data_IF_753094248832
#
_entry.id   IF_753094248832
#
_cell.length_a   1.000
_cell.length_b   1.000
_cell.length_c   1.000
_cell.angle_alpha   90.00
_cell.angle_beta   90.00
_cell.angle_gamma   90.00
#
_symmetry.space_group_name_H-M   'P 1'
#
loop_
_entity.id
_entity.type
_entity.pdbx_description
1 polymer ?
#
# COMPACT_ATOMS: atom_id res chain seq x y z
N UNK A 1 15.19 12.49 -6.96
CA UNK A 1 13.67 12.57 -6.87
C UNK A 1 13.50 10.67 -6.33
N UNK A 2 13.88 9.81 -7.36
CA UNK A 2 13.99 8.75 -6.73
C UNK A 2 14.28 8.29 -5.74
N UNK A 3 15.39 8.47 -5.11
CA UNK A 3 15.85 8.33 -3.82
C UNK A 3 15.24 8.66 -2.46
N UNK A 4 14.42 9.94 -3.24
CA UNK A 4 14.01 10.77 -1.72
C UNK A 4 12.39 9.58 -1.76
N UNK A 5 11.74 9.00 -3.45
CA UNK A 5 10.66 8.10 -3.09
C UNK A 5 10.72 7.40 -2.38
N UNK A 6 12.28 6.39 -2.34
CA UNK A 6 12.52 5.20 -2.06
C UNK A 6 12.50 5.41 -0.53
N UNK A 7 13.35 6.72 -0.02
CA UNK A 7 12.96 7.06 1.34
C UNK A 7 12.02 6.81 2.01
N UNK A 8 10.57 7.54 1.09
CA UNK A 8 9.45 7.98 1.79
C UNK A 8 8.28 6.96 1.73
N UNK A 9 8.95 6.23 0.81
CA UNK A 9 8.70 4.22 0.79
C UNK A 9 8.83 3.02 2.08
N UNK A 10 9.92 3.66 2.35
CA UNK A 10 10.53 2.83 3.17
C UNK A 10 9.94 3.18 4.69
N UNK A 11 9.78 4.86 4.71
CA UNK A 11 9.41 4.96 6.03
C UNK A 11 7.97 4.73 6.10
N UNK A 12 6.98 4.84 4.88
CA UNK A 12 5.51 4.02 4.73
C UNK A 12 6.18 3.06 5.55
N UNK A 13 6.29 2.07 4.94
CA UNK A 13 6.55 0.67 5.16
C UNK A 13 6.80 0.57 6.51
N UNK A 14 7.59 1.52 7.23
CA UNK A 14 7.86 0.99 8.93
C UNK A 14 6.70 1.56 9.77
N UNK A 15 5.88 2.59 9.08
CA UNK A 15 4.26 2.94 9.95
C UNK A 15 3.28 2.25 9.77
N UNK A 16 3.20 1.27 8.56
CA UNK A 16 2.37 -0.02 8.47
C UNK A 16 2.73 -0.76 9.27
N UNK A 17 3.89 -1.41 9.13
CA UNK A 17 4.36 -2.05 10.21
C UNK A 17 3.46 -2.10 11.40
N UNK A 18 4.14 -0.90 11.98
CA UNK A 18 3.81 -0.82 13.57
C UNK A 18 2.20 -0.34 13.98
N UNK A 19 1.32 -0.21 13.17
CA UNK A 19 -0.03 -0.41 13.39
C UNK A 19 -0.45 -1.60 13.02
N UNK A 20 0.01 -1.99 11.79
CA UNK A 20 -0.48 -3.59 11.90
C UNK A 20 0.20 -4.79 12.84
N UNK A 21 1.16 -4.20 13.67
CA UNK A 21 2.00 -5.14 14.66
C UNK A 21 0.62 -5.24 15.90
N UNK A 22 0.67 -3.18 16.26
CA UNK A 22 -0.35 -2.76 17.70
C UNK A 22 -1.34 -3.28 17.07
N UNK A 23 -2.47 -3.84 16.07
CA UNK A 23 -3.70 -4.07 15.55
C UNK A 23 -3.82 -5.63 15.89
N UNK A 24 -2.49 -6.50 15.04
CA UNK A 24 -2.50 -7.83 15.68
C UNK A 24 -2.26 -8.22 16.81
N UNK A 25 -1.69 -7.64 17.77
CA UNK A 25 -1.97 -7.50 19.06
C UNK A 25 -3.02 -7.47 19.46
N UNK A 26 -3.53 -6.26 19.96
CA UNK A 26 -4.41 -6.38 20.43
C UNK A 26 -6.29 -6.74 19.46
N UNK A 27 -6.57 -6.67 18.49
CA UNK A 27 -7.38 -7.22 17.91
C UNK A 27 -7.66 -8.38 16.92
N UNK A 28 -6.04 -8.80 16.16
CA UNK A 28 -6.37 -9.97 16.13
C UNK A 28 -6.02 -11.71 16.77
N UNK A 29 -5.16 -11.09 17.65
CA UNK A 29 -4.36 -12.54 18.44
C UNK A 29 -5.33 -13.17 18.80
N UNK A 30 -5.37 -14.49 18.75
CA UNK A 30 -5.91 -15.34 18.90
C UNK A 30 -7.09 -16.03 17.67
N UNK A 31 -7.41 -15.10 17.22
CA UNK A 31 -8.68 -15.19 16.28
C UNK A 31 -8.55 -16.12 15.11
N UNK A 32 -7.69 -16.78 14.70
CA UNK A 32 -7.01 -17.58 13.73
C UNK A 32 -7.41 -16.59 12.12
N UNK A 33 -7.24 -15.23 12.36
CA UNK A 33 -7.71 -14.71 11.21
C UNK A 33 -6.43 -15.04 9.91
N UNK A 34 -4.93 -15.45 10.42
CA UNK A 34 -4.26 -15.78 9.57
C UNK A 34 -4.51 -17.35 8.65
N UNK A 35 -5.82 -18.05 9.38
CA UNK A 35 -5.91 -18.82 8.05
C UNK A 35 -7.36 -18.72 7.22
N UNK A 36 -7.96 -17.22 7.79
CA UNK A 36 -8.69 -17.00 6.51
C UNK A 36 -8.13 -16.70 5.39
N UNK A 37 -9.21 -16.89 4.15
CA UNK A 37 -8.71 -15.87 2.60
C UNK A 37 -8.53 -14.47 3.23
N UNK A 38 -7.78 -14.12 2.47
CA UNK A 38 -6.81 -12.84 2.22
C UNK A 38 -7.57 -12.51 1.26
N UNK A 39 -8.09 -10.93 0.71
CA UNK A 39 -8.02 -10.81 -0.68
C UNK A 39 -7.79 -9.14 -1.04
N UNK A 40 -7.42 -8.96 -1.68
CA UNK A 40 -7.05 -7.48 -1.66
C UNK A 40 -7.70 -7.12 -2.85
N UNK A 41 -8.08 -5.77 -3.07
CA UNK A 41 -8.53 -4.75 -3.95
C UNK A 41 -8.02 -4.98 -5.34
N UNK A 42 -5.96 -4.68 -5.52
CA UNK A 42 -5.67 -4.92 -5.96
C UNK A 42 -4.80 -6.03 -6.47
N UNK A 43 -5.12 -7.33 -6.40
CA UNK A 43 -5.17 -9.07 -6.86
C UNK A 43 -5.30 -8.67 -8.28
N UNK A 44 -6.36 -7.89 -8.93
CA UNK A 44 -6.59 -7.90 -10.43
C UNK A 44 -5.02 -7.36 -11.11
N UNK A 45 -4.21 -6.50 -10.75
CA UNK A 45 -3.20 -6.09 -11.05
C UNK A 45 -2.46 -6.91 -11.61
N UNK A 46 -1.81 -6.97 -12.76
CA UNK A 46 -0.87 -8.10 -13.74
C UNK A 46 0.38 -7.58 -12.73
N UNK A 47 0.77 -8.72 -11.32
CA UNK A 47 2.25 -8.02 -10.89
C UNK A 47 3.21 -9.02 -11.20
N UNK A 48 4.39 -8.76 -11.29
CA UNK A 48 5.57 -9.86 -11.71
C UNK A 48 5.99 -10.79 -10.13
N UNK A 49 5.08 -12.04 -10.64
CA UNK A 49 4.75 -13.28 -9.59
C UNK A 49 6.10 -13.47 -8.14
N UNK A 50 7.48 -12.89 -8.85
CA UNK A 50 8.45 -13.68 -8.20
C UNK A 50 9.92 -12.73 -8.42
N UNK A 51 10.84 -12.71 -7.54
CA UNK A 51 12.09 -11.65 -7.84
C UNK A 51 12.49 -11.36 -9.14
N UNK A 52 12.80 -12.33 -9.91
CA UNK A 52 13.24 -13.00 -11.29
C UNK A 52 12.38 -12.27 -12.04
N UNK A 53 10.75 -12.46 -12.52
CA UNK A 53 10.09 -11.51 -13.19
C UNK A 53 10.18 -10.10 -13.18
N UNK A 54 10.52 -9.73 -11.46
CA UNK A 54 10.04 -8.21 -11.05
C UNK A 54 11.94 -7.70 -12.11
N UNK A 55 12.66 -8.63 -11.70
CA UNK A 55 14.31 -7.97 -12.06
C UNK A 55 14.17 -7.75 -13.66
N UNK A 56 13.54 -8.68 -14.17
CA UNK A 56 13.49 -8.26 -16.24
C UNK A 56 11.89 -7.32 -16.43
N UNK A 57 11.53 -7.10 -15.76
CA UNK A 57 10.05 -6.26 -15.58
C UNK A 57 10.47 -4.67 -16.50
N UNK A 58 9.94 -4.06 -17.62
CA UNK A 58 10.29 -3.06 -18.00
C UNK A 58 10.39 -2.05 -16.84
N UNK A 59 10.74 -0.90 -16.88
CA UNK A 59 11.12 -0.02 -16.35
C UNK A 59 9.41 0.97 -15.84
N UNK A 60 8.90 1.27 -17.17
CA UNK A 60 7.39 1.87 -17.52
C UNK A 60 6.66 1.19 -16.89
N UNK A 61 6.59 -0.63 -16.66
CA UNK A 61 5.75 -1.51 -16.81
C UNK A 61 5.60 -1.17 -14.83
N UNK A 62 7.12 -1.43 -14.29
CA UNK A 62 7.32 -1.29 -13.01
C UNK A 62 6.75 0.28 -12.23
N UNK A 63 7.23 1.95 -12.77
CA UNK A 63 6.65 2.70 -12.73
C UNK A 63 4.84 2.96 -12.66
N UNK A 64 4.29 2.29 -13.64
CA UNK A 64 3.17 2.45 -13.66
C UNK A 64 2.40 1.20 -12.70
N UNK A 65 2.48 0.29 -12.83
CA UNK A 65 2.52 -0.79 -11.79
C UNK A 65 2.61 0.31 -10.22
N UNK A 66 3.77 0.97 -9.85
CA UNK A 66 3.56 1.34 -8.37
C UNK A 66 3.09 2.60 -8.56
N UNK A 67 2.40 3.65 -9.47
CA UNK A 67 1.40 4.55 -9.57
C UNK A 67 0.39 4.05 -9.13
N UNK A 68 -0.29 2.76 -10.03
CA UNK A 68 -1.37 2.39 -9.55
C UNK A 68 -1.69 1.56 -8.15
N UNK A 69 -0.59 1.15 -7.79
CA UNK A 69 -1.23 0.36 -6.07
C UNK A 69 -1.18 1.96 -5.38
N UNK A 70 -0.69 2.96 -5.46
CA UNK A 70 -0.29 4.17 -4.84
C UNK A 70 -1.98 4.38 -4.63
N UNK A 71 -2.06 4.81 -6.27
CA UNK A 71 -3.74 4.78 -6.63
C UNK A 71 -4.92 4.63 -5.77
N UNK A 72 -5.05 2.97 -6.05
CA UNK A 72 -5.70 2.19 -5.38
C UNK A 72 -5.55 2.29 -4.28
N UNK A 73 -4.58 2.68 -3.17
CA UNK A 73 -4.93 3.29 -1.70
C UNK A 73 -5.28 4.36 -1.40
N UNK A 74 -5.69 5.67 -2.31
CA UNK A 74 -5.99 6.56 -1.76
C UNK A 74 -7.35 6.72 -0.99
N UNK A 75 -8.32 5.89 -1.62
CA UNK A 75 -9.34 5.44 -0.80
C UNK A 75 -9.86 5.02 0.33
N UNK A 76 -8.97 3.91 0.30
CA UNK A 76 -8.89 2.66 1.77
C UNK A 76 -7.82 3.61 3.01
N UNK A 77 -6.53 4.81 2.26
CA UNK A 77 -6.17 4.91 3.42
C UNK A 77 -7.13 6.22 4.16
N UNK A 78 -8.09 6.79 3.32
CA UNK A 78 -8.69 8.20 3.95
C UNK A 78 -10.42 7.11 5.17
N UNK A 79 -10.23 5.73 4.60
CA UNK A 79 -11.57 5.60 5.44
C UNK A 79 -10.41 4.64 6.79
N UNK A 80 -9.16 4.27 6.30
CA UNK A 80 -8.54 3.90 7.53
C UNK A 80 -8.29 4.49 8.64
N UNK A 81 -7.77 5.67 8.29
CA UNK A 81 -7.88 6.81 9.31
C UNK A 81 -9.06 6.77 10.16
N UNK A 82 -10.03 7.45 9.34
CA UNK A 82 -11.82 7.56 10.28
C UNK A 82 -12.27 6.72 10.46
N UNK A 83 -11.58 4.97 10.51
CA UNK A 83 -12.76 3.95 10.88
C UNK A 83 -11.82 3.39 12.45
N UNK A 84 -10.44 3.47 11.83
CA UNK A 84 -9.57 3.27 13.42
C UNK A 84 -10.25 3.82 14.47
N UNK A 85 -10.18 5.21 14.35
CA UNK A 85 -10.77 6.55 15.65
C UNK A 85 -12.01 5.64 15.87
N UNK A 86 -12.93 5.84 15.26
CA UNK A 86 -14.53 5.42 15.30
C UNK A 86 -14.88 4.04 15.67
N UNK A 87 -14.11 3.19 14.89
CA UNK A 87 -14.96 1.28 14.94
C UNK A 87 -13.74 0.83 16.26
N UNK A 88 -12.73 1.32 16.13
CA UNK A 88 -11.49 0.84 17.02
C UNK A 88 -10.89 1.44 17.97
N UNK A 89 -11.49 2.54 18.51
CA UNK A 89 -11.12 3.55 19.55
C UNK A 89 -9.55 3.83 19.58
N UNK A 90 -8.53 4.11 18.44
CA UNK A 90 -7.54 4.33 18.37
C UNK A 90 -7.51 5.97 18.89
N UNK A 91 -6.32 6.24 19.55
CA UNK A 91 -5.90 7.50 19.55
C UNK A 91 -4.58 7.93 18.74
N UNK A 92 -3.90 8.96 19.55
CA UNK A 92 -2.37 9.21 19.14
C UNK A 92 -1.84 8.69 20.02
N UNK A 93 -0.43 7.84 19.83
CA UNK A 93 0.13 8.52 18.64
C UNK A 93 -0.30 7.28 17.23
N UNK A 94 -0.88 6.22 17.18
CA UNK A 94 -1.48 5.38 16.59
C UNK A 94 -2.08 5.79 15.53
N UNK A 95 -3.32 6.61 15.64
CA UNK A 95 -4.31 7.39 14.84
C UNK A 95 -3.29 8.62 13.73
N UNK A 96 -2.96 9.16 14.42
CA UNK A 96 -1.30 10.24 14.08
C UNK A 96 -0.89 8.94 12.55
N UNK A 97 -0.24 8.05 12.94
CA UNK A 97 0.19 7.11 12.02
C UNK A 97 -0.44 7.03 10.72
N UNK A 98 -1.90 6.68 11.36
CA UNK A 98 -2.83 6.54 10.03
C UNK A 98 -2.67 7.65 9.06
N UNK A 99 -2.32 8.61 9.76
CA UNK A 99 -2.86 9.87 8.83
C UNK A 99 -1.58 10.40 7.86
N UNK A 100 -0.28 9.72 8.76
CA UNK A 100 1.17 9.97 8.38
C UNK A 100 1.23 9.07 6.83
N UNK A 101 0.60 7.86 7.02
CA UNK A 101 0.63 6.68 5.86
C UNK A 101 0.00 7.67 4.84
N UNK A 102 -1.35 8.18 5.31
CA UNK A 102 -2.30 8.75 3.86
C UNK A 102 -1.56 9.76 3.49
N UNK A 103 -0.56 10.69 4.32
CA UNK A 103 0.01 12.00 3.54
C UNK A 103 1.49 11.12 2.84
N UNK A 104 2.39 10.37 3.43
CA UNK A 104 3.18 9.88 2.19
C UNK A 104 2.86 9.21 0.89
N UNK A 105 1.73 8.56 1.03
CA UNK A 105 1.07 7.70 -0.20
C UNK A 105 0.68 8.97 -0.95
N UNK A 106 0.26 10.23 -0.79
CA UNK A 106 0.12 11.31 -1.50
C UNK A 106 1.10 12.06 -1.72
N UNK A 107 2.04 12.14 -1.21
CA UNK A 107 3.70 12.66 -1.40
C UNK A 107 4.42 11.64 -3.14
N UNK A 108 4.31 10.36 -2.65
CA UNK A 108 4.87 9.47 -3.79
C UNK A 108 3.88 9.29 -4.99
N UNK A 109 2.76 9.53 -4.79
CA UNK A 109 1.81 9.75 -5.94
C UNK A 109 2.31 11.11 -6.85
N UNK A 110 2.68 12.09 -6.22
CA UNK A 110 2.87 13.56 -6.40
C UNK A 110 4.30 13.46 -6.97
N UNK A 111 5.18 12.50 -6.16
CA UNK A 111 6.96 12.08 -6.67
C UNK A 111 7.00 11.08 -8.01
N UNK A 112 5.90 10.45 -8.16
CA UNK A 112 5.74 9.50 -9.49
C UNK A 112 5.16 9.89 -10.51
N UNK A 113 3.84 11.25 -10.64
CA UNK A 113 3.67 11.67 -11.90
C UNK A 113 5.17 12.57 -12.08
N UNK A 114 6.34 13.31 -11.56
CA UNK A 114 7.29 13.94 -11.46
C UNK A 114 8.41 13.02 -12.20
N UNK A 115 8.66 12.10 -11.69
CA UNK A 115 9.55 10.82 -12.13
C UNK A 115 8.86 10.07 -13.48
N UNK A 116 7.85 9.82 -13.59
CA UNK A 116 7.23 9.29 -15.24
C UNK A 116 7.46 10.37 -16.08
N UNK A 117 7.05 11.32 -16.00
CA UNK A 117 7.20 12.80 -16.60
C UNK A 117 8.66 13.12 -16.97
N UNK A 118 8.96 12.33 -16.19
CA UNK A 118 11.14 12.92 -16.66
C UNK A 118 11.99 11.65 -17.69
N UNK A 119 10.96 10.78 -17.51
CA UNK A 119 11.51 9.38 -17.95
C UNK A 119 11.21 9.23 -19.25
N UNK A 120 10.36 10.47 -19.38
CA UNK A 120 9.76 10.48 -21.11
C UNK A 120 8.40 9.59 -21.20
N UNK A 121 7.82 8.68 -20.09
CA UNK A 121 6.70 7.34 -20.12
C UNK A 121 5.21 8.31 -20.60
N UNK A 122 4.40 7.77 -21.14
CA UNK A 122 3.29 8.06 -21.26
C UNK A 122 2.20 7.90 -19.67
N UNK A 123 1.91 9.25 -19.42
CA UNK A 123 0.80 9.23 -18.10
C UNK A 123 -0.62 9.06 -18.34
N UNK A 124 -1.44 7.80 -18.38
CA UNK A 124 -2.76 7.30 -18.36
C UNK A 124 -2.99 8.32 -17.80
N UNK A 125 -3.73 9.26 -17.30
CA UNK A 125 -4.63 10.04 -16.16
C UNK A 125 -5.64 9.01 -15.83
N UNK A 126 -6.46 7.86 -16.44
CA UNK A 126 -7.34 7.48 -16.89
C UNK A 126 -7.46 6.21 -16.63
N UNK A 127 -6.44 5.47 -16.07
CA UNK A 127 -6.02 4.27 -15.94
C UNK A 127 -7.15 3.93 -14.96
N UNK A 128 -8.04 2.81 -15.28
CA UNK A 128 -8.95 2.50 -14.12
C UNK A 128 -8.00 1.62 -12.84
N UNK A 129 -8.22 2.27 -11.62
CA UNK A 129 -7.85 1.29 -10.63
C UNK A 129 -9.18 0.76 -10.04
N UNK A 130 -8.51 -0.30 -9.85
CA UNK A 130 -9.34 -1.48 -8.79
C UNK A 130 -10.07 -0.73 -7.60
N UNK A 131 -11.16 -1.15 -7.36
CA UNK A 131 -12.21 -0.41 -7.45
C UNK A 131 -12.12 -1.10 -5.44
N UNK A 132 -12.13 -0.50 -4.52
CA UNK A 132 -12.59 -0.91 -2.86
C UNK A 132 -13.58 -0.53 -2.74
N UNK A 133 -14.43 -2.05 -1.84
CA UNK A 133 -16.10 -1.59 -1.77
C UNK A 133 -16.06 -2.41 -0.17
N UNK A 134 -14.59 -2.78 0.97
CA UNK A 134 -15.15 -3.00 1.86
C UNK A 134 -15.21 -2.28 3.02
N UNK A 135 -16.09 -0.88 2.70
CA UNK A 135 -16.17 -0.22 3.80
C UNK A 135 -17.39 -0.84 4.84
N UNK A 136 -18.17 -1.59 4.53
CA UNK A 136 -19.47 -1.69 4.87
C UNK A 136 -18.76 -2.99 5.55
N UNK A 137 -17.12 -3.75 5.81
CA UNK A 137 -17.03 -4.98 6.41
C UNK A 137 -16.12 -3.87 7.56
N UNK A 138 -16.05 -2.66 7.41
CA UNK A 138 -14.94 -1.86 8.50
C UNK A 138 -15.95 -1.45 9.50
N UNK A 139 -16.97 -0.85 8.62
CA UNK A 139 -18.46 -0.34 9.64
C UNK A 139 -19.31 -1.54 10.14
N UNK A 140 -18.90 -2.68 9.98
CA UNK A 140 -19.90 -3.73 10.87
C UNK A 140 -19.85 -3.93 12.09
N UNK A 141 -21.37 -4.51 12.55
CA UNK A 141 -21.75 -4.15 13.74
C UNK A 141 -20.78 -5.08 14.57
N UNK A 142 -21.15 -6.89 13.90
CA UNK A 142 -20.63 -7.20 14.02
C UNK A 142 -18.47 -7.50 14.17
N UNK A 143 -18.07 -7.66 15.53
CA UNK A 143 -16.84 -7.34 15.78
C UNK A 143 -16.01 -8.15 15.17
N UNK A 144 -16.03 -9.76 15.19
CA UNK A 144 -15.06 -10.63 14.36
C UNK A 144 -15.05 -10.18 12.92
N UNK A 145 -16.49 -10.26 11.97
CA UNK A 145 -16.27 -9.31 10.59
C UNK A 145 -15.39 -8.15 10.46
N UNK A 146 -15.58 -7.47 11.13
CA UNK A 146 -15.11 -5.92 11.59
C UNK A 146 -13.25 -6.14 11.16
N UNK A 147 -13.30 -6.63 12.90
CA UNK A 147 -11.65 -6.98 12.82
C UNK A 147 -10.76 -7.81 12.16
N UNK A 148 -11.49 -9.04 11.08
CA UNK A 148 -10.96 -9.33 10.01
C UNK A 148 -10.88 -8.21 8.81
N UNK A 149 -11.56 -7.27 8.84
CA UNK A 149 -11.24 -6.49 7.41
C UNK A 149 -10.47 -5.49 7.51
N UNK A 150 -9.93 -5.00 9.13
CA UNK A 150 -8.88 -4.54 9.57
C UNK A 150 -7.74 -5.18 8.86
N UNK A 151 -7.79 -6.46 9.63
CA UNK A 151 -6.78 -7.00 9.31
C UNK A 151 -6.43 -7.40 7.59
N UNK A 152 -7.40 -7.65 7.01
CA UNK A 152 -7.27 -7.68 5.40
C UNK A 152 -6.71 -6.75 5.10
N UNK A 153 -6.93 -5.46 5.39
CA UNK A 153 -7.16 -3.84 5.05
C UNK A 153 -5.18 -4.10 5.43
N UNK A 154 -4.81 -3.92 6.11
CA UNK A 154 -3.61 -4.30 6.86
C UNK A 154 -2.55 -5.06 6.02
N UNK A 155 -2.86 -6.48 6.14
CA UNK A 155 -2.15 -7.39 5.10
C UNK A 155 -2.01 -6.87 3.63
N UNK A 156 -3.08 -6.64 3.10
CA UNK A 156 -3.15 -5.99 1.72
C UNK A 156 -2.19 -4.72 1.93
N UNK A 157 -2.52 -3.83 2.74
CA UNK A 157 -1.38 -2.76 2.71
C UNK A 157 0.13 -2.93 2.70
N UNK A 158 0.59 -3.80 3.94
CA UNK A 158 1.73 -3.77 3.77
C UNK A 158 2.25 -4.99 2.83
N UNK A 159 1.64 -5.59 1.83
CA UNK A 159 2.17 -6.82 0.53
C UNK A 159 2.38 -5.19 -0.39
N UNK A 160 1.74 -4.53 -0.76
CA UNK A 160 1.27 -3.92 -1.28
C UNK A 160 2.56 -2.25 -1.51
N UNK A 161 2.00 -1.86 -0.23
CA UNK A 161 3.54 -1.11 0.40
C UNK A 161 4.87 -1.56 -0.32
N UNK A 162 5.42 -2.60 0.48
CA UNK A 162 6.34 -3.64 -0.23
C UNK A 162 6.63 -3.40 -1.56
N UNK A 163 5.86 -4.36 -2.43
CA UNK A 163 5.73 -3.69 -3.43
C UNK A 163 6.22 -2.44 -4.53
N UNK A 164 5.43 -1.81 -3.90
CA UNK A 164 6.10 -0.36 -4.06
C UNK A 164 7.25 0.36 -3.70
N UNK A 165 7.90 -0.05 -2.70
CA UNK A 165 9.32 0.26 -2.14
C UNK A 165 9.74 -0.43 -2.87
N UNK A 166 9.63 -2.24 -3.54
CA UNK A 166 10.66 -3.07 -4.34
C UNK A 166 10.79 -2.73 -5.84
N UNK A 167 9.73 -2.48 -6.32
CA UNK A 167 9.81 -1.52 -8.21
C UNK A 167 10.57 -0.64 -7.89
N UNK A 168 10.61 0.70 -6.88
CA UNK A 168 11.60 2.06 -7.00
C UNK A 168 12.85 1.56 -6.94
N UNK A 169 13.45 0.60 -6.54
CA UNK A 169 14.55 -0.10 -6.02
C UNK A 169 14.86 -0.95 -6.95
N UNK A 170 14.25 -1.28 -7.52
CA UNK A 170 14.59 -2.05 -9.34
C UNK A 170 14.30 -1.00 -10.09
N UNK A 171 13.05 -0.15 -10.43
CA UNK A 171 13.73 1.26 -11.18
C UNK A 171 15.23 1.86 -11.28
N UNK A 172 15.50 2.12 -10.07
CA UNK A 172 17.08 2.48 -9.15
C UNK A 172 18.20 1.86 -10.24
N UNK A 173 17.86 0.64 -9.87
CA UNK A 173 18.87 -0.28 -10.64
C UNK A 173 19.37 -0.25 -11.91
N UNK A 174 17.88 -0.49 -12.28
CA UNK A 174 18.01 -0.56 -14.14
C UNK A 174 18.80 0.61 -14.48
N UNK A 175 18.24 1.91 -13.90
CA UNK A 175 18.93 2.88 -14.48
C UNK A 175 20.45 3.26 -13.98
N UNK A 176 21.07 2.73 -13.29
CA UNK A 176 22.38 2.49 -12.66
C UNK A 176 23.01 1.38 -13.91
N UNK A 177 22.49 0.70 -14.40
CA UNK A 177 23.22 -0.61 -14.74
C UNK A 177 24.15 -1.27 -14.02
N UNK A 178 23.63 -1.52 -12.84
CA UNK A 178 24.16 -2.22 -11.65
C UNK A 178 23.47 -4.00 -11.47
N UNK A 179 24.18 -4.65 -11.26
CA UNK A 179 23.36 -6.07 -10.64
C UNK A 179 22.86 -5.99 -9.50
N UNK A 180 21.38 -5.92 -9.23
CA UNK A 180 20.94 -6.25 -7.46
C UNK A 180 19.81 -7.44 -8.04
#
# INVERSE_FOLDING_TARGET
MLDQAIKLSQDMNLRISALSTHFNRFYASGRGFHNRIIKCHTSPLSRPENKEQAQNTEMEVLLKLTRSLLQAWVNPLHHLWAEMGDKLGYTPPYLTKALEIKAINTRLLEAMKSIIRKANFALEENVKTPDWSELASLQSTNRDTRYFAFYNLFHCLGSDSRDVEMYLKLVKCQMVQRNC
#
